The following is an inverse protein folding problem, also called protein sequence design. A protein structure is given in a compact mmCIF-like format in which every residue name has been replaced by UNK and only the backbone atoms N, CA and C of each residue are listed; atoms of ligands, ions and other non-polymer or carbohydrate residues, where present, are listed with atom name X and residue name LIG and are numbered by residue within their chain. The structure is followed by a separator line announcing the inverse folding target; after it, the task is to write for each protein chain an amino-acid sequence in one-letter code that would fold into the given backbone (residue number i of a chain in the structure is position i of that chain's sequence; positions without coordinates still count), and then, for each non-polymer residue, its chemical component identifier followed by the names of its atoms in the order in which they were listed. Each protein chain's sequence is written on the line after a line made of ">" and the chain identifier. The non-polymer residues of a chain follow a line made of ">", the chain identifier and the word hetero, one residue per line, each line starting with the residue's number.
data_IF_254125914475
#
_entry.id   IF_254125914475
#
_cell.length_a   1.000
_cell.length_b   1.000
_cell.length_c   1.000
_cell.angle_alpha   90.00
_cell.angle_beta   90.00
_cell.angle_gamma   90.00
#
_symmetry.space_group_name_H-M   'P 1'
#
loop_
_entity.id
_entity.type
_entity.pdbx_description
1 polymer ?
#
# COMPACT_ATOMS: atom_id res chain seq x y z
N UNK A 1 12.47 14.52 10.32
CA UNK A 1 11.55 14.18 10.62
C UNK A 1 10.27 13.48 9.36
N UNK A 2 10.23 12.43 9.13
CA UNK A 2 9.80 12.01 7.87
C UNK A 2 8.45 11.96 7.53
N UNK A 3 8.15 12.83 6.18
CA UNK A 3 6.72 13.72 6.17
C UNK A 3 5.82 12.65 5.72
N UNK A 4 6.75 11.56 4.53
CA UNK A 4 5.92 10.60 4.15
C UNK A 4 5.31 9.33 4.98
N UNK A 5 5.13 9.28 6.16
CA UNK A 5 4.69 8.35 6.88
C UNK A 5 2.83 8.80 7.33
N UNK A 6 2.30 9.77 6.98
CA UNK A 6 1.05 10.29 6.97
C UNK A 6 0.16 10.46 6.06
N UNK A 7 0.63 10.05 5.18
CA UNK A 7 -0.53 9.36 4.03
C UNK A 7 -1.15 8.03 4.08
N UNK A 8 -2.30 8.53 5.28
CA UNK A 8 -3.26 7.16 5.32
C UNK A 8 -3.92 7.04 4.22
N UNK A 9 -3.83 5.90 2.71
CA UNK A 9 -4.68 5.44 1.93
C UNK A 9 -6.12 4.87 2.28
N UNK A 10 -5.86 4.43 3.63
CA UNK A 10 -7.18 3.55 3.97
C UNK A 10 -7.29 3.94 5.17
N UNK A 11 -8.33 4.58 5.10
CA UNK A 11 -8.84 5.60 6.80
C UNK A 11 -9.49 4.25 7.52
N UNK A 12 -10.33 3.67 6.75
CA UNK A 12 -11.04 2.30 7.46
C UNK A 12 -10.15 1.23 8.33
N UNK A 13 -9.02 0.99 7.75
CA UNK A 13 -7.96 0.48 8.81
C UNK A 13 -6.93 1.11 9.08
N UNK A 14 -6.21 2.32 9.06
CA UNK A 14 -5.20 3.21 8.93
C UNK A 14 -4.39 2.63 8.18
N UNK A 15 -4.45 1.76 7.08
CA UNK A 15 -2.86 1.94 6.22
C UNK A 15 -2.45 2.59 5.57
N UNK A 16 -1.47 2.97 5.76
CA UNK A 16 -0.53 4.09 5.07
C UNK A 16 0.64 3.99 3.63
N UNK A 17 0.56 4.61 3.16
CA UNK A 17 1.45 4.51 1.69
C UNK A 17 2.53 3.70 2.25
N UNK A 18 3.62 4.57 3.36
CA UNK A 18 5.00 3.86 4.18
C UNK A 18 4.68 1.75 4.65
N UNK A 19 3.06 1.98 5.11
CA UNK A 19 3.11 0.28 5.32
C UNK A 19 3.20 -0.27 4.36
N UNK A 20 2.43 0.01 2.99
CA UNK A 20 2.23 -0.99 1.69
C UNK A 20 4.06 -0.93 1.19
N UNK A 21 4.84 -0.14 1.22
CA UNK A 21 5.88 -0.07 0.48
C UNK A 21 6.94 -1.27 1.42
N UNK A 22 6.68 -0.48 2.67
CA UNK A 22 7.06 -2.03 3.69
C UNK A 22 6.64 -3.20 3.56
N UNK A 23 5.58 -3.68 2.77
CA UNK A 23 5.22 -4.87 2.18
C UNK A 23 6.08 -5.16 1.01
N UNK A 24 5.78 -4.53 0.35
CA UNK A 24 6.04 -4.40 -1.17
C UNK A 24 7.57 -4.62 -1.17
N UNK A 25 8.38 -4.34 -0.37
CA UNK A 25 9.71 -4.14 -0.03
C UNK A 25 9.94 -5.94 0.32
N UNK A 26 9.27 -6.66 1.25
CA UNK A 26 9.35 -7.77 1.80
C UNK A 26 8.90 -9.03 1.13
N UNK A 27 8.34 -8.41 -0.53
CA UNK A 27 7.97 -9.28 -1.40
C UNK A 27 6.43 -9.37 -1.42
N UNK A 28 5.55 -8.82 -0.89
CA UNK A 28 4.09 -8.64 -0.98
C UNK A 28 3.62 -7.43 -1.85
N UNK A 29 3.91 -7.72 -2.94
CA UNK A 29 3.48 -7.13 -3.90
C UNK A 29 2.43 -6.76 -4.59
N UNK A 30 1.12 -7.60 -4.14
CA UNK A 30 -0.26 -7.53 -4.98
C UNK A 30 -1.31 -7.49 -4.02
N UNK A 31 -2.14 -6.98 -4.33
CA UNK A 31 -3.33 -6.22 -3.98
C UNK A 31 -4.11 -6.82 -2.63
N UNK A 32 -3.89 -8.43 -3.24
CA UNK A 32 -4.58 -9.59 -2.16
C UNK A 32 -3.63 -9.73 -0.59
N UNK A 33 -1.95 -9.89 -1.32
CA UNK A 33 -1.30 -9.85 -0.11
C UNK A 33 -1.10 -8.39 0.95
N UNK A 34 -1.46 -7.41 0.19
CA UNK A 34 -1.48 -6.10 1.32
C UNK A 34 -2.59 -6.04 1.86
N UNK A 35 -3.92 -6.52 1.41
CA UNK A 35 -5.77 -6.35 1.94
C UNK A 35 -5.13 -7.27 2.81
N UNK A 36 -4.66 -8.91 2.81
CA UNK A 36 -4.37 -9.58 4.05
C UNK A 36 -3.46 -9.25 5.25
N UNK A 37 -2.23 -8.11 5.31
CA UNK A 37 -1.23 -8.20 5.88
C UNK A 37 -1.66 -6.95 6.84
N UNK A 38 -2.89 -5.98 5.76
CA UNK A 38 -3.17 -4.34 6.72
C UNK A 38 -4.25 -4.36 6.61
N UNK A 39 -5.21 -5.11 6.23
CA UNK A 39 -6.63 -4.98 6.11
C UNK A 39 -7.52 -3.90 5.40
N UNK A 40 -6.26 -3.18 4.44
CA UNK A 40 -6.99 -2.47 3.75
C UNK A 40 -7.39 -3.05 2.45
N UNK A 41 -9.16 -2.39 2.31
CA UNK A 41 -9.74 -3.20 1.19
C UNK A 41 -11.00 -4.07 1.65
N UNK A 42 -10.71 -4.29 2.83
CA UNK A 42 -11.55 -6.04 2.93
C UNK A 42 -13.11 -5.49 3.40
N UNK A 43 -13.19 -3.97 4.03
CA UNK A 43 -14.54 -3.46 4.74
C UNK A 43 -14.82 -2.54 3.71
N UNK A 44 -14.07 -1.34 3.18
CA UNK A 44 -15.31 -0.53 2.76
C UNK A 44 -15.07 -0.28 1.17
N UNK A 45 -13.69 -0.99 0.92
CA UNK A 45 -13.01 -0.85 -0.84
C UNK A 45 -12.81 0.43 -1.33
N UNK A 46 -13.43 1.40 -0.79
CA UNK A 46 -12.99 2.54 -1.25
C UNK A 46 -11.17 2.89 -1.62
N UNK A 47 -10.36 2.57 -1.04
CA UNK A 47 -9.04 2.95 -1.09
C UNK A 47 -8.23 1.60 -2.43
N UNK A 48 -8.88 0.88 -2.54
CA UNK A 48 -8.58 -0.66 -3.75
C UNK A 48 -8.03 0.17 -4.69
N UNK A 49 -8.76 1.38 -5.37
CA UNK A 49 -7.69 1.41 -6.69
C UNK A 49 -6.63 2.86 -6.18
N UNK A 50 -6.46 3.78 -5.13
CA UNK A 50 -5.49 4.21 -4.72
C UNK A 50 -4.05 2.97 -4.03
N UNK A 51 -4.48 1.37 -3.96
CA UNK A 51 -3.69 0.55 -3.09
C UNK A 51 -2.80 0.27 -4.73
N UNK A 52 -3.80 -0.07 -5.19
CA UNK A 52 -3.12 -0.82 -6.28
C UNK A 52 -2.46 0.27 -7.33
N UNK A 53 -2.67 1.47 -7.52
CA UNK A 53 -1.75 3.08 -7.94
C UNK A 53 -0.62 2.61 -7.69
N UNK A 54 -0.57 2.40 -5.85
CA UNK A 54 1.03 2.82 -4.82
C UNK A 54 1.39 1.63 -5.79
N UNK A 55 1.05 0.70 -5.56
CA UNK A 55 1.64 -0.19 -6.28
C UNK A 55 2.69 -0.23 -7.34
N UNK A 56 1.74 -0.02 -8.57
CA UNK A 56 1.87 -0.03 -10.03
C UNK A 56 3.13 0.89 -10.16
N UNK A 57 3.12 2.31 -8.97
CA UNK A 57 3.79 2.66 -8.55
C UNK A 57 5.57 2.50 -8.61
N UNK A 58 5.07 1.85 -7.44
CA UNK A 58 6.33 1.74 -7.06
C UNK A 58 7.03 0.14 -7.19
N UNK A 59 6.73 -0.51 -8.06
CA UNK A 59 6.82 -1.69 -9.22
C UNK A 59 7.66 -0.81 -10.25
N UNK A 60 7.17 0.08 -10.75
CA UNK A 60 7.85 0.97 -11.85
C UNK A 60 9.04 1.11 -10.74
N UNK A 61 8.84 1.93 -9.50
CA UNK A 61 10.50 2.18 -9.36
C UNK A 61 11.06 1.48 -8.80
N UNK A 62 11.08 -0.16 -8.69
CA UNK A 62 12.00 -0.90 -8.49
C UNK A 62 12.49 -1.84 -9.67
N UNK A 63 11.77 -1.83 -10.50
CA UNK A 63 12.09 -2.18 -12.19
C UNK A 63 13.37 -1.24 -12.71
N UNK A 64 13.64 0.05 -12.31
CA UNK A 64 14.85 0.72 -12.47
C UNK A 64 15.78 0.67 -11.83
N UNK A 65 16.09 -0.25 -11.39
CA UNK A 65 17.64 -0.85 -10.42
C UNK A 65 18.19 -1.62 -10.89
#
# INVERSE_FOLDING_TARGET
>A
MDEESRDILCPCSGTTRAQIRRHFDRGTADLDGISRATGACSGCGGCEYDVQAWLDELAAAKSHD
#
